data_IF_067330770724
#
_entry.id   IF_067330770724
#
_cell.length_a   1.000
_cell.length_b   1.000
_cell.length_c   1.000
_cell.angle_alpha   90.00
_cell.angle_beta   90.00
_cell.angle_gamma   90.00
#
_symmetry.space_group_name_H-M   'P 1'
#
loop_
_entity.id
_entity.type
_entity.pdbx_description
1 polymer ?
#
# COMPACT_ATOMS: atom_id res chain seq x y z
N UNK A 1 -17.56 3.40 -17.31
CA UNK A 1 -17.62 3.09 -16.01
C UNK A 1 -17.11 2.17 -15.22
N UNK A 2 -15.77 2.20 -14.66
CA UNK A 2 -15.19 1.23 -13.96
C UNK A 2 -15.40 1.13 -12.68
N UNK A 3 -16.14 0.06 -12.24
CA UNK A 3 -16.88 -0.69 -10.98
C UNK A 3 -15.32 -0.47 -10.11
N UNK A 4 -15.86 -0.28 -8.37
CA UNK A 4 -14.85 -0.48 -7.41
C UNK A 4 -13.99 -1.48 -7.78
N UNK A 5 -12.78 -0.68 -7.88
CA UNK A 5 -11.50 -1.95 -8.27
C UNK A 5 -11.26 -3.12 -6.65
N UNK A 6 -11.05 -3.62 -6.59
CA UNK A 6 -10.89 -4.51 -5.93
C UNK A 6 -9.55 -5.11 -5.28
N UNK A 7 -9.24 -5.50 -3.73
CA UNK A 7 -8.14 -6.31 -3.81
C UNK A 7 -7.16 -7.11 -5.00
N UNK A 8 -8.46 -7.92 -5.50
CA UNK A 8 -7.41 -8.33 -7.06
C UNK A 8 -6.74 -8.02 -7.51
N UNK A 9 -7.40 -6.18 -8.19
CA UNK A 9 -7.27 -5.67 -8.93
C UNK A 9 -5.86 -5.09 -8.59
N UNK A 10 -5.64 -4.56 -7.89
CA UNK A 10 -3.87 -4.14 -6.82
C UNK A 10 -3.20 -5.05 -6.71
N UNK A 11 -3.59 -6.84 -6.70
CA UNK A 11 -2.84 -7.76 -6.53
C UNK A 11 -2.38 -7.54 -7.97
N UNK A 12 -3.47 -7.65 -9.20
CA UNK A 12 -3.15 -7.78 -10.80
C UNK A 12 -2.48 -7.16 -11.44
N UNK A 13 -2.75 -5.44 -11.21
CA UNK A 13 -1.44 -4.58 -11.20
C UNK A 13 -0.12 -4.65 -10.75
N UNK A 14 0.11 -5.21 -9.41
CA UNK A 14 1.33 -5.19 -9.06
C UNK A 14 2.35 -7.05 -9.83
N UNK A 15 1.62 -7.83 -10.30
CA UNK A 15 2.15 -8.67 -10.81
C UNK A 15 2.36 -7.94 -11.97
N UNK A 16 1.98 -6.85 -12.88
CA UNK A 16 2.31 -6.79 -14.03
C UNK A 16 3.22 -5.93 -13.73
N UNK A 17 3.26 -4.89 -12.89
CA UNK A 17 3.63 -3.91 -12.49
C UNK A 17 6.26 -5.18 -12.57
N UNK A 18 5.48 -6.32 -11.92
CA UNK A 18 7.02 -7.23 -11.80
C UNK A 18 6.96 -7.83 -12.95
N UNK A 19 6.09 -8.25 -13.66
CA UNK A 19 6.08 -8.65 -15.28
C UNK A 19 6.79 -7.84 -16.29
N UNK A 20 6.49 -6.21 -15.98
CA UNK A 20 7.47 -5.45 -16.89
C UNK A 20 8.52 -5.03 -16.39
N UNK A 21 9.06 -5.19 -14.96
CA UNK A 21 10.32 -4.83 -14.70
C UNK A 21 10.72 -6.65 -14.98
N UNK A 22 10.94 -7.79 -14.79
CA UNK A 22 11.56 -8.69 -15.51
C UNK A 22 12.07 -8.86 -17.00
N UNK A 23 10.68 -8.27 -17.80
CA UNK A 23 10.61 -8.39 -18.83
C UNK A 23 11.73 -7.16 -19.34
N UNK A 24 11.70 -6.54 -18.78
CA UNK A 24 13.02 -4.98 -19.39
C UNK A 24 14.07 -5.08 -18.68
N UNK A 25 14.25 -5.45 -17.81
CA UNK A 25 15.40 -5.57 -16.98
C UNK A 25 15.66 -6.42 -15.78
N UNK A 26 15.45 -8.06 -16.34
CA UNK A 26 16.08 -9.20 -15.54
C UNK A 26 17.67 -9.41 -15.70
N UNK A 27 17.86 -9.12 -16.73
CA UNK A 27 19.23 -9.65 -17.25
C UNK A 27 20.45 -7.88 -17.09
N UNK A 28 21.16 -7.97 -16.35
CA UNK A 28 21.84 -7.01 -15.72
C UNK A 28 23.04 -6.87 -17.50
N UNK A 29 22.44 -6.35 -18.14
CA UNK A 29 23.61 -5.96 -19.59
C UNK A 29 24.10 -4.73 -19.12
N UNK A 30 25.13 -3.49 -20.17
CA UNK A 30 25.28 -2.49 -20.00
C UNK A 30 24.62 -1.50 -20.31
N UNK A 31 23.04 -1.81 -19.78
CA UNK A 31 21.92 -0.41 -20.26
C UNK A 31 23.00 0.69 -19.62
N UNK A 32 21.91 1.96 -20.31
CA UNK A 32 22.30 3.22 -19.81
C UNK A 32 21.61 3.57 -18.18
N UNK A 33 22.55 4.59 -17.55
CA UNK A 33 22.07 4.84 -16.33
C UNK A 33 20.45 5.65 -16.19
N UNK A 34 20.28 5.82 -17.12
CA UNK A 34 18.54 6.49 -17.19
C UNK A 34 17.95 5.25 -17.36
N UNK A 35 17.95 4.27 -18.11
CA UNK A 35 17.39 2.65 -18.16
C UNK A 35 17.71 2.44 -17.13
N UNK A 36 18.08 2.28 -16.71
CA UNK A 36 18.48 1.38 -15.01
C UNK A 36 17.51 2.35 -13.71
N UNK A 37 17.61 3.47 -13.81
CA UNK A 37 16.70 4.25 -13.42
C UNK A 37 15.67 4.07 -13.46
N UNK A 38 15.20 4.48 -14.69
CA UNK A 38 13.50 4.01 -15.08
C UNK A 38 13.37 2.54 -14.62
N UNK A 39 13.89 1.29 -14.53
CA UNK A 39 13.68 -0.19 -13.99
C UNK A 39 13.33 0.00 -12.79
N UNK A 40 14.50 1.32 -11.71
CA UNK A 40 14.34 1.13 -10.41
C UNK A 40 12.52 1.59 -10.21
N UNK A 41 12.17 2.73 -10.61
CA UNK A 41 11.10 2.93 -10.29
C UNK A 41 9.79 1.97 -11.00
N UNK A 42 10.11 1.66 -12.03
CA UNK A 42 9.14 0.35 -11.99
C UNK A 42 8.99 -0.59 -10.87
N UNK A 43 10.65 -1.09 -10.58
CA UNK A 43 10.65 -1.98 -9.39
C UNK A 43 9.61 -1.97 -8.07
N UNK A 44 10.26 -0.48 -7.84
CA UNK A 44 9.77 0.17 -6.60
C UNK A 44 8.29 0.35 -6.80
N UNK A 45 7.45 0.59 -8.25
CA UNK A 45 5.85 0.59 -7.65
C UNK A 45 5.31 -0.65 -7.32
N UNK A 46 6.19 -2.01 -8.14
CA UNK A 46 5.76 -3.49 -8.29
C UNK A 46 5.49 -3.44 -6.35
N UNK A 47 6.37 -3.18 -5.44
CA UNK A 47 7.00 -3.55 -4.46
C UNK A 47 5.88 -2.88 -3.48
N UNK A 48 5.25 -1.23 -3.76
CA UNK A 48 4.79 -0.86 -3.33
C UNK A 48 3.55 -0.90 -3.39
N UNK A 49 2.76 -1.21 -4.51
CA UNK A 49 1.61 -2.20 -4.47
C UNK A 49 1.51 -3.15 -4.13
N UNK A 50 2.48 -4.14 -3.89
CA UNK A 50 1.97 -5.44 -2.60
C UNK A 50 1.76 -5.08 -1.73
N UNK A 51 2.73 -3.75 -1.07
CA UNK A 51 2.57 -3.75 0.15
C UNK A 51 1.33 -3.37 0.20
N UNK A 52 1.07 -2.46 -0.13
CA UNK A 52 -1.00 -1.59 -0.47
C UNK A 52 -1.62 -2.84 -0.52
N UNK A 53 -1.17 -4.05 -1.11
CA UNK A 53 -1.94 -5.07 -1.18
C UNK A 53 -2.39 -6.00 0.16
N UNK A 54 -1.05 -5.67 0.55
CA UNK A 54 -1.08 -6.69 1.59
C UNK A 54 -2.30 -5.91 2.86
N UNK A 55 -1.72 -4.58 3.22
CA UNK A 55 -2.43 -3.91 4.26
C UNK A 55 -4.09 -3.60 3.98
N UNK A 56 -4.41 -3.85 2.99
CA UNK A 56 -6.00 -3.71 2.57
C UNK A 56 -6.60 -5.17 3.01
N UNK A 57 -5.51 -6.14 2.70
CA UNK A 57 -6.08 -8.05 3.06
C UNK A 57 -5.98 -7.89 4.35
N UNK A 58 -5.10 -7.26 5.29
CA UNK A 58 -5.36 -7.03 6.75
C UNK A 58 -5.89 -6.72 7.27
N UNK A 59 -6.32 -5.09 6.92
CA UNK A 59 -7.54 -4.83 7.16
C UNK A 59 -8.55 -5.40 7.21
N UNK A 60 -9.32 -5.09 5.74
CA UNK A 60 -10.30 -6.72 5.74
C UNK A 60 -10.18 -7.88 6.45
N UNK A 61 -9.29 -8.40 6.79
CA UNK A 61 -9.31 -9.37 7.72
C UNK A 61 -9.61 -9.61 9.54
N UNK A 62 -9.14 -8.13 9.57
CA UNK A 62 -8.93 -7.56 10.62
C UNK A 62 -10.76 -7.71 11.54
N UNK A 63 -11.37 -6.94 10.24
CA UNK A 63 -12.77 -6.56 9.99
C UNK A 63 -13.75 -7.31 10.38
N UNK A 64 -13.37 -8.65 9.72
CA UNK A 64 -14.51 -9.67 9.68
C UNK A 64 -14.36 -10.31 10.73
N UNK A 65 -13.35 -10.48 11.89
CA UNK A 65 -12.80 -10.21 13.06
C UNK A 65 -13.30 -9.62 13.97
N UNK A 66 -13.36 -8.63 13.82
CA UNK A 66 -14.23 -7.51 14.85
C UNK A 66 -15.80 -7.72 14.38
N UNK A 67 -16.43 -8.04 13.42
CA UNK A 67 -17.82 -8.04 12.86
C UNK A 67 -18.52 -8.91 14.11
N UNK A 68 -17.55 -9.87 14.89
CA UNK A 68 -18.02 -11.43 15.55
C UNK A 68 -18.38 -10.40 17.22
N UNK A 69 -17.79 -9.62 17.35
CA UNK A 69 -17.98 -8.95 18.84
C UNK A 69 -18.35 -7.40 18.99
N UNK A 70 -18.45 -6.47 18.06
CA UNK A 70 -18.49 -4.75 18.06
C UNK A 70 -18.78 -4.17 16.80
N UNK A 71 -20.03 -3.26 16.88
CA UNK A 71 -20.21 -3.07 15.09
C UNK A 71 -19.68 -2.19 14.80
N UNK A 72 -18.31 -1.79 15.22
CA UNK A 72 -17.17 -0.71 14.90
C UNK A 72 -17.40 -0.29 13.70
N UNK A 73 -18.61 0.32 12.90
CA UNK A 73 -18.20 0.72 11.41
C UNK A 73 -16.95 1.71 11.01
N UNK A 74 -16.13 0.65 10.67
CA UNK A 74 -15.28 1.56 9.42
C UNK A 74 -15.51 2.54 9.12
N UNK A 75 -15.08 3.76 8.95
CA UNK A 75 -15.48 4.71 8.26
C UNK A 75 -14.41 5.22 7.06
N UNK A 76 -13.85 3.86 6.53
CA UNK A 76 -13.00 3.99 4.75
C UNK A 76 -14.49 3.87 4.32
N UNK A 77 -14.56 4.99 3.17
CA UNK A 77 -15.04 5.20 1.65
C UNK A 77 -13.69 4.27 1.28
N UNK A 78 -14.32 3.20 0.74
CA UNK A 78 -13.87 2.19 -0.54
C UNK A 78 -13.53 2.43 -1.71
N UNK A 79 -14.54 3.89 -1.88
CA UNK A 79 -13.83 4.66 -3.45
C UNK A 79 -12.76 5.55 -3.05
N UNK A 80 -12.47 6.04 -1.69
CA UNK A 80 -11.15 6.90 -1.69
C UNK A 80 -9.92 5.89 -1.63
N UNK A 81 -9.99 4.58 -1.40
CA UNK A 81 -8.92 3.26 -1.53
C UNK A 81 -9.12 3.35 -2.90
N UNK A 82 -9.63 3.68 -4.27
CA UNK A 82 -9.95 3.08 -5.42
C UNK A 82 -9.49 4.56 -6.08
N UNK A 83 -9.65 5.88 -5.55
CA UNK A 83 -8.93 7.00 -5.99
C UNK A 83 -7.26 7.19 -5.78
N UNK A 84 -7.15 6.64 -4.98
CA UNK A 84 -5.17 6.22 -4.43
C UNK A 84 -4.52 5.64 -5.59
N UNK A 85 -5.17 4.20 -6.52
CA UNK A 85 -4.92 3.72 -7.62
C UNK A 85 -4.80 4.39 -8.61
N UNK A 86 -5.45 5.33 -8.35
CA UNK A 86 -5.40 6.36 -9.59
C UNK A 86 -5.96 5.79 -11.39
N UNK A 87 -5.08 6.09 -12.39
CA UNK A 87 -4.37 5.21 -13.64
C UNK A 87 -3.59 4.62 -13.69
N UNK A 88 -3.04 3.78 -12.17
CA UNK A 88 -2.27 2.85 -12.25
C UNK A 88 -2.01 1.75 -13.50
N UNK A 89 -2.96 1.41 -14.01
CA UNK A 89 -3.40 0.19 -15.27
C UNK A 89 -2.62 1.09 -16.26
N UNK A 90 -3.13 2.39 -16.62
CA UNK A 90 -2.79 3.31 -17.63
C UNK A 90 -1.29 3.73 -17.89
N UNK A 91 -0.63 3.73 -16.80
CA UNK A 91 0.41 4.22 -16.57
C UNK A 91 1.10 2.68 -16.72
N UNK A 92 1.40 1.52 -15.99
CA UNK A 92 1.74 0.20 -16.49
C UNK A 92 1.73 -0.53 -17.41
N UNK A 93 0.71 0.30 -18.29
CA UNK A 93 0.07 -0.14 -19.72
C UNK A 93 1.19 0.56 -21.15
N UNK A 94 1.29 2.03 -20.88
CA UNK A 94 2.45 2.86 -20.97
C UNK A 94 3.64 2.53 -21.12
N UNK A 95 4.37 2.20 -19.45
CA UNK A 95 5.37 1.38 -19.39
C UNK A 95 5.97 0.48 -19.89
N UNK A 96 4.85 -0.27 -20.37
CA UNK A 96 5.07 -2.05 -21.48
C UNK A 96 5.20 -1.24 -22.58
N UNK A 97 4.36 -0.53 -23.55
CA UNK A 97 4.21 -0.50 -24.73
C UNK A 97 5.52 0.76 -24.74
N UNK A 98 6.25 1.99 -24.09
CA UNK A 98 7.41 1.67 -24.14
C UNK A 98 8.10 1.02 -24.17
N UNK A 99 8.65 -0.11 -23.34
CA UNK A 99 9.67 -1.13 -23.10
C UNK A 99 9.96 -2.16 -24.67
N UNK A 100 8.23 -1.94 -24.91
CA UNK A 100 7.88 -2.92 -26.29
C UNK A 100 8.45 -2.42 -27.64
N UNK A 101 8.11 -0.97 -27.94
CA UNK A 101 8.46 -0.35 -29.07
C UNK A 101 10.34 0.00 -28.85
N UNK A 102 10.82 -0.34 -28.15
CA UNK A 102 11.91 0.01 -27.31
C UNK A 102 12.90 -0.70 -26.68
N UNK A 103 12.58 -2.48 -27.42
CA UNK A 103 13.18 -3.77 -27.35
C UNK A 103 14.30 -3.52 -27.61
N UNK A 104 14.81 -2.78 -28.41
CA UNK A 104 16.32 -2.74 -29.24
C UNK A 104 17.44 -2.16 -27.70
N UNK A 105 16.60 -1.44 -27.79
CA UNK A 105 18.09 -0.74 -26.37
C UNK A 105 18.25 -2.17 -24.68
N UNK A 106 17.51 -3.03 -24.96
CA UNK A 106 18.16 -3.82 -23.93
C UNK A 106 18.90 -4.65 -23.78
N UNK A 107 19.62 -4.54 -25.43
CA UNK A 107 20.94 -5.24 -25.95
C UNK A 107 21.94 -4.69 -26.28
N UNK A 108 22.70 -3.33 -26.12
CA UNK A 108 23.56 -3.42 -26.39
C UNK A 108 24.14 -1.53 -26.31
N UNK A 109 24.86 -1.21 -25.40
CA UNK A 109 25.57 0.03 -25.26
C UNK A 109 25.95 0.87 -25.92
N UNK A 110 25.44 1.28 -27.38
CA UNK A 110 26.48 2.22 -28.16
C UNK A 110 26.29 3.46 -27.88
N UNK A 111 27.21 4.27 -28.17
CA UNK A 111 27.25 5.98 -27.84
C UNK A 111 26.17 6.03 -28.64
N UNK A 112 25.74 5.72 -29.80
CA UNK A 112 24.25 6.50 -30.95
C UNK A 112 23.08 5.86 -30.14
N UNK A 113 23.22 4.57 -29.47
CA UNK A 113 22.29 4.17 -29.47
C UNK A 113 21.73 4.84 -27.74
N UNK A 114 22.52 5.21 -26.90
CA UNK A 114 22.40 6.09 -25.53
C UNK A 114 21.93 7.20 -25.72
N UNK A 115 22.29 8.13 -27.13
CA UNK A 115 21.63 9.43 -27.60
C UNK A 115 20.83 9.30 -27.81
N UNK A 116 20.57 8.14 -28.97
CA UNK A 116 18.81 7.62 -29.43
C UNK A 116 17.78 7.26 -28.07
N UNK A 117 18.59 7.08 -26.89
CA UNK A 117 17.04 6.57 -25.91
C UNK A 117 17.23 8.15 -25.20
N UNK A 118 18.45 9.35 -25.35
CA UNK A 118 18.07 10.56 -24.59
C UNK A 118 17.56 11.59 -25.03
N UNK A 119 17.34 11.37 -26.53
CA UNK A 119 16.52 11.86 -27.64
C UNK A 119 15.05 11.85 -27.23
N UNK A 120 14.46 10.28 -27.56
CA UNK A 120 13.21 10.22 -28.50
C UNK A 120 12.38 9.13 -27.07
N UNK A 121 13.41 8.25 -26.16
CA UNK A 121 12.50 7.77 -25.46
C UNK A 121 12.67 8.57 -24.00
N UNK A 122 13.83 8.94 -23.68
CA UNK A 122 13.57 9.69 -22.16
C UNK A 122 12.91 10.60 -21.95
N UNK A 123 12.25 11.93 -22.62
CA UNK A 123 11.55 12.51 -22.16
C UNK A 123 9.84 11.86 -22.14
N UNK A 124 9.47 10.50 -22.57
CA UNK A 124 8.73 9.49 -22.22
C UNK A 124 8.65 8.98 -21.18
N UNK A 125 9.83 8.85 -21.06
CA UNK A 125 10.28 7.65 -19.83
C UNK A 125 10.33 8.56 -18.58
N UNK A 126 10.83 10.15 -18.65
CA UNK A 126 10.65 11.03 -17.40
C UNK A 126 9.12 11.19 -16.92
N UNK A 127 8.37 11.17 -18.17
CA UNK A 127 7.17 12.01 -17.51
C UNK A 127 6.35 10.43 -17.12
N UNK A 128 6.88 9.01 -17.36
CA UNK A 128 5.82 8.04 -16.81
C UNK A 128 6.58 7.81 -15.41
N UNK A 129 7.92 7.97 -15.30
CA UNK A 129 8.72 8.53 -13.80
C UNK A 129 7.84 9.18 -13.28
N UNK A 130 7.39 10.67 -13.28
CA UNK A 130 7.17 11.26 -12.69
C UNK A 130 5.55 10.82 -12.01
N UNK A 131 4.99 10.51 -12.81
CA UNK A 131 3.46 9.65 -13.07
C UNK A 131 3.79 8.73 -11.77
N UNK A 132 4.35 7.58 -11.46
CA UNK A 132 4.93 6.61 -10.67
C UNK A 132 5.04 7.06 -8.85
N UNK A 133 6.10 8.52 -9.55
CA UNK A 133 6.04 9.07 -8.28
C UNK A 133 5.31 9.80 -7.93
N UNK A 134 4.30 10.49 -8.78
CA UNK A 134 3.20 10.83 -7.88
C UNK A 134 2.36 9.88 -7.55
N UNK A 135 1.80 8.97 -8.01
CA UNK A 135 1.43 7.71 -6.95
C UNK A 135 1.51 6.68 -6.04
N UNK A 136 3.26 6.72 -6.13
CA UNK A 136 3.57 6.28 -4.97
C UNK A 136 3.52 7.31 -3.75
N UNK A 137 3.63 8.83 -4.33
CA UNK A 137 2.96 9.57 -3.10
C UNK A 137 2.11 10.02 -2.56
N UNK A 138 0.85 9.37 -3.42
CA UNK A 138 -1.00 9.45 -3.27
C UNK A 138 -0.86 8.82 -2.21
N UNK A 139 -0.39 6.85 -2.44
CA UNK A 139 -0.56 5.90 -1.58
C UNK A 139 0.64 6.34 0.16
N UNK A 140 1.02 7.09 0.16
CA UNK A 140 1.48 7.66 1.65
C UNK A 140 0.42 8.22 2.13
N UNK A 141 -0.09 9.38 1.43
CA UNK A 141 -1.00 10.64 2.13
C UNK A 141 -2.38 9.31 2.42
N UNK A 142 -2.65 8.43 2.21
CA UNK A 142 -3.91 7.43 2.46
C UNK A 142 -3.66 6.68 3.96
N UNK A 143 -2.02 6.52 3.76
CA UNK A 143 -1.40 5.07 4.55
C UNK A 143 -1.56 6.09 6.21
N UNK A 144 -1.62 7.64 5.90
CA UNK A 144 -1.50 8.43 7.41
C UNK A 144 -3.02 8.31 7.97
N UNK A 145 -4.18 8.56 7.12
CA UNK A 145 -4.96 8.50 7.66
C UNK A 145 -5.24 7.28 8.66
N UNK A 146 -5.07 5.69 7.82
CA UNK A 146 -5.07 4.65 8.15
C UNK A 146 -3.97 4.28 9.66
N UNK A 147 -3.29 4.81 9.70
CA UNK A 147 -2.37 5.28 11.17
C UNK A 147 -2.43 5.57 11.82
N UNK A 148 -3.37 6.86 11.71
CA UNK A 148 -3.88 7.16 13.34
C UNK A 148 -5.41 6.55 13.19
N UNK A 149 -6.40 6.41 12.61
CA UNK A 149 -7.08 5.46 12.69
C UNK A 149 -7.03 4.58 13.73
N UNK A 150 -6.19 3.66 13.39
CA UNK A 150 -5.89 2.24 14.16
C UNK A 150 -5.23 2.89 15.23
N UNK A 151 -4.13 3.82 15.65
CA UNK A 151 -3.71 4.52 17.20
C UNK A 151 -4.68 5.15 17.61
N UNK A 152 -6.23 5.36 17.05
CA UNK A 152 -6.59 5.77 17.86
C UNK A 152 -7.82 4.60 18.86
N UNK A 153 -8.03 4.14 17.84
CA UNK A 153 -8.75 2.18 18.28
C UNK A 153 -8.11 1.93 19.19
N UNK A 154 -6.78 1.63 18.95
CA UNK A 154 -5.95 1.23 20.12
C UNK A 154 -5.97 2.06 21.31
N UNK A 155 -5.91 3.53 21.19
CA UNK A 155 -6.40 4.20 22.68
C UNK A 155 -7.11 3.76 22.97
N UNK A 156 -8.67 4.36 22.09
CA UNK A 156 -9.87 3.40 22.92
C UNK A 156 -10.27 2.41 23.78
N UNK A 157 -9.53 0.95 22.77
CA UNK A 157 -9.33 -0.12 23.70
C UNK A 157 -8.61 0.14 25.13
N UNK A 158 -7.31 0.28 25.06
CA UNK A 158 -6.58 0.62 26.59
C UNK A 158 -7.86 1.70 27.07
N UNK A 159 -8.50 2.28 26.94
CA UNK A 159 -9.67 3.45 28.12
C UNK A 159 -10.63 2.40 28.28
N UNK A 160 -11.52 1.80 27.52
CA UNK A 160 -12.28 0.70 27.97
C UNK A 160 -11.77 -0.75 29.11
N UNK A 161 -10.27 -0.87 28.85
CA UNK A 161 -10.16 -1.56 29.38
C UNK A 161 -9.93 -0.97 30.63
N UNK A 162 -9.24 -0.21 30.69
CA UNK A 162 -8.37 0.46 32.12
C UNK A 162 -10.07 0.27 32.60
N UNK A 163 -11.41 1.56 32.17
CA UNK A 163 -12.88 1.09 32.88
C UNK A 163 -13.22 -0.02 33.30
N UNK A 164 -12.84 -0.94 32.50
CA UNK A 164 -13.21 -2.32 33.36
C UNK A 164 -12.59 -2.71 34.34
N UNK A 165 -11.24 -2.76 34.26
CA UNK A 165 -10.32 -2.94 35.43
C UNK A 165 -10.55 -2.40 36.65
N UNK A 166 -10.87 -0.96 36.53
CA UNK A 166 -11.10 -0.04 37.67
C UNK A 166 -12.27 -0.43 38.28
N UNK A 167 -13.44 -0.60 37.26
CA UNK A 167 -14.89 -1.41 37.89
C UNK A 167 -14.79 -2.48 38.82
N UNK A 168 -14.14 -3.24 38.28
CA UNK A 168 -13.70 -4.69 39.03
C UNK A 168 -13.17 -4.41 40.40
N UNK A 169 -12.05 -3.83 40.34
CA UNK A 169 -11.23 -3.60 41.63
C UNK A 169 -11.99 -2.88 42.53
N UNK A 170 -13.04 -2.16 42.25
CA UNK A 170 -14.25 -1.56 43.31
C UNK A 170 -14.79 -2.45 44.05
N UNK A 171 -15.28 -2.99 42.65
CA UNK A 171 -16.23 -4.65 43.12
C UNK A 171 -15.24 -5.40 44.33
N UNK A 172 -14.19 -5.71 44.27
CA UNK A 172 -13.31 -6.56 45.07
C UNK A 172 -13.28 -5.87 46.12
N UNK A 173 -12.89 -4.54 46.07
CA UNK A 173 -12.86 -3.82 47.56
C UNK A 173 -13.85 -3.60 48.43
N UNK A 174 -14.85 -3.41 47.92
CA UNK A 174 -16.49 -3.34 48.29
C UNK A 174 -16.49 -4.86 48.96
N UNK A 175 -16.67 -5.80 48.57
CA UNK A 175 -16.51 -7.18 48.53
C UNK A 175 -15.51 -7.76 49.88
N UNK A 176 -14.20 -7.16 49.57
CA UNK A 176 -13.58 -7.65 50.80
C UNK A 176 -13.57 -6.52 51.86
N UNK A 177 -14.36 -5.39 52.13
CA UNK A 177 -14.88 -4.85 53.53
C UNK A 177 -16.29 -5.24 53.95
N UNK A 178 -16.69 -5.56 52.99
CA UNK A 178 -18.52 -6.34 53.77
C UNK A 178 -18.06 -7.47 54.09
N UNK A 179 -16.75 -8.54 53.93
CA UNK A 179 -16.75 -10.10 54.64
C UNK A 179 -15.45 -9.66 55.88
N UNK A 180 -14.89 -8.36 56.20
CA UNK A 180 -13.95 -8.01 56.87
C UNK A 180 -15.05 -6.76 58.17
N UNK A 181 -15.89 -6.65 57.71
CA UNK A 181 -17.17 -5.55 58.77
C UNK A 181 -18.19 -6.98 59.46
N UNK A 182 -18.18 -7.66 58.61
CA UNK A 182 -19.26 -9.22 58.77
C UNK A 182 -18.83 -9.80 60.06
N UNK A 183 -16.92 -9.47 60.66
CA UNK A 183 -16.43 -10.10 61.63
C UNK A 183 -16.44 -10.10 62.98
N UNK A 184 -17.86 -9.20 63.55
CA UNK A 184 -17.59 -9.32 64.82
C UNK A 184 -18.79 -9.55 65.89
N UNK A 185 -19.27 -10.57 66.27
CA UNK A 185 -20.05 -10.96 67.41
C UNK A 185 -19.45 -10.45 68.74
#
# INVERSE_FOLDING_TARGET
>A
MAGPLQVGDLVSLGRLAWEIYVNGWSEDHNATKQYLEFGRDVRGLAENLDILSSVIAQADSSLQRERQGVKTRVRWDRKSLIEIVGDYDGTLRECRELLASNARYRGGSGPFRNLEWNLLVQPTADQLRQRIILHNSKVLHILKPFEIDLLYRVRQDIEYMHADLSYRLDGIHYDIKKTHGGSHP
#
